data_IF_405115704082
#
_entry.id   IF_405115704082
#
_cell.length_a   1.000
_cell.length_b   1.000
_cell.length_c   1.000
_cell.angle_alpha   90.00
_cell.angle_beta   90.00
_cell.angle_gamma   90.00
#
_symmetry.space_group_name_H-M   'P 1'
#
loop_
_entity.id
_entity.type
_entity.pdbx_description
1 polymer ?
#
# COMPACT_ATOMS: atom_id res chain seq x y z
N UNK A 1 -13.22 -29.77 -2.24
CA UNK A 1 -13.91 -28.76 -3.20
C UNK A 1 -13.53 -27.40 -2.27
N UNK A 2 -13.01 -26.28 -2.32
CA UNK A 2 -12.30 -25.23 -1.99
C UNK A 2 -13.27 -24.39 -1.69
N UNK A 3 -13.54 -23.90 -0.56
CA UNK A 3 -14.12 -22.90 0.16
C UNK A 3 -13.56 -21.30 -0.04
N UNK A 4 -13.78 -20.37 -0.84
CA UNK A 4 -12.94 -19.32 -1.03
C UNK A 4 -13.90 -18.50 0.20
N UNK A 5 -13.40 -18.43 1.40
CA UNK A 5 -13.82 -17.25 1.83
C UNK A 5 -13.63 -15.72 1.41
N UNK A 6 -14.63 -15.47 0.39
CA UNK A 6 -14.21 -13.44 0.51
C UNK A 6 -14.87 -13.26 1.73
N UNK A 7 -13.20 -12.15 2.03
CA UNK A 7 -13.28 -11.28 3.21
C UNK A 7 -13.60 -9.99 2.39
N UNK A 8 -15.00 -9.78 2.76
CA UNK A 8 -15.18 -8.29 2.45
C UNK A 8 -15.17 -7.59 3.66
N UNK A 9 -14.14 -6.89 3.75
CA UNK A 9 -14.38 -5.73 4.80
C UNK A 9 -15.23 -4.88 4.47
N UNK A 10 -16.14 -4.51 5.06
CA UNK A 10 -16.69 -3.42 5.34
C UNK A 10 -16.72 -2.51 6.84
N UNK A 11 -15.95 -1.73 6.77
CA UNK A 11 -15.62 -0.54 7.77
C UNK A 11 -17.01 -0.07 8.18
N UNK A 12 -18.04 -0.52 8.26
CA UNK A 12 -19.43 0.58 8.90
C UNK A 12 -19.26 0.79 10.66
N UNK A 13 -19.19 1.95 10.80
CA UNK A 13 -18.69 2.72 12.01
C UNK A 13 -18.25 3.77 12.36
N UNK A 14 -18.67 5.18 12.10
CA UNK A 14 -19.06 5.84 12.91
C UNK A 14 -18.25 7.29 13.44
N UNK A 15 -18.78 8.41 12.95
CA UNK A 15 -18.11 9.92 13.70
C UNK A 15 -16.81 10.04 13.02
N UNK A 16 -16.92 11.00 12.19
CA UNK A 16 -15.69 11.80 11.81
C UNK A 16 -14.43 11.60 10.86
N UNK A 17 -14.89 11.11 10.25
CA UNK A 17 -13.91 10.39 8.65
C UNK A 17 -13.85 11.24 7.70
N UNK A 18 -14.92 12.65 7.62
CA UNK A 18 -14.99 13.13 6.32
C UNK A 18 -13.92 14.10 5.61
N UNK A 19 -13.23 13.93 6.58
CA UNK A 19 -11.97 15.29 5.76
C UNK A 19 -10.68 14.84 5.07
N UNK A 20 -10.74 13.07 5.25
CA UNK A 20 -9.53 12.42 4.30
C UNK A 20 -10.07 12.54 2.69
N UNK A 21 -8.87 13.13 2.33
CA UNK A 21 -9.07 13.64 0.80
C UNK A 21 -9.23 12.03 0.30
N UNK A 22 -9.87 11.70 -0.49
CA UNK A 22 -9.82 10.55 -1.25
C UNK A 22 -8.34 10.54 -2.37
N UNK A 23 -8.18 9.92 -2.47
CA UNK A 23 -6.70 9.72 -3.14
C UNK A 23 -7.16 8.16 -4.06
N UNK A 24 -6.35 8.35 -5.43
CA UNK A 24 -6.70 7.39 -5.82
C UNK A 24 -6.20 5.37 -5.67
N UNK A 25 -5.44 5.96 -4.45
CA UNK A 25 -4.99 4.46 -3.81
C UNK A 25 -5.15 4.13 -3.11
N UNK A 26 -6.51 4.87 -2.92
CA UNK A 26 -7.48 4.03 -1.99
C UNK A 26 -8.01 3.12 -2.88
N UNK A 27 -8.60 3.24 -3.97
CA UNK A 27 -9.28 2.15 -4.61
C UNK A 27 -8.23 0.87 -5.19
N UNK A 28 -7.17 0.99 -5.06
CA UNK A 28 -5.94 0.10 -5.01
C UNK A 28 -6.53 -1.10 -5.14
N UNK A 29 -6.89 -2.12 -5.87
CA UNK A 29 -7.13 -3.51 -5.28
C UNK A 29 -5.36 -4.53 -4.93
N UNK A 30 -5.39 -4.57 -3.54
CA UNK A 30 -3.68 -5.49 -3.72
C UNK A 30 -4.05 -6.47 -3.24
N UNK A 31 -5.28 -7.40 -3.29
CA UNK A 31 -5.61 -8.43 -3.49
C UNK A 31 -5.20 -9.27 -1.61
N UNK A 32 -5.03 -10.77 -1.95
CA UNK A 32 -4.19 -10.76 -0.42
C UNK A 32 -2.91 -10.90 -0.02
N UNK A 33 -2.50 -10.56 1.37
CA UNK A 33 -1.11 -10.65 1.89
C UNK A 33 -0.99 -11.99 2.07
N UNK A 34 0.60 -11.74 1.13
CA UNK A 34 1.33 -13.15 1.10
C UNK A 34 2.14 -13.18 2.58
N UNK A 35 1.71 -12.93 3.61
CA UNK A 35 3.06 -12.61 4.44
C UNK A 35 2.52 -11.71 5.59
N UNK A 36 3.53 -11.62 6.67
CA UNK A 36 3.46 -10.75 7.70
C UNK A 36 3.84 -9.71 7.40
N UNK A 37 3.41 -8.51 8.18
CA UNK A 37 3.97 -7.08 7.54
C UNK A 37 5.66 -7.33 8.68
N UNK A 38 6.81 -6.78 8.07
CA UNK A 38 7.75 -6.46 8.41
C UNK A 38 8.26 -4.78 8.81
N UNK A 39 9.37 -4.99 9.27
CA UNK A 39 9.95 -2.96 9.98
C UNK A 39 11.22 -3.42 9.32
N UNK A 40 11.63 -2.54 8.55
CA UNK A 40 12.87 -2.00 8.00
C UNK A 40 13.32 -0.67 8.08
N UNK A 41 14.67 -0.39 8.63
CA UNK A 41 14.40 1.01 8.45
C UNK A 41 14.22 2.08 8.71
N UNK A 42 12.67 2.01 9.80
CA UNK A 42 11.69 2.64 9.72
C UNK A 42 10.37 2.49 9.39
N UNK A 43 10.80 1.51 8.13
CA UNK A 43 9.12 1.58 7.29
C UNK A 43 9.07 0.15 7.57
N UNK A 44 7.39 0.33 7.83
CA UNK A 44 6.77 -0.83 7.84
C UNK A 44 6.15 -1.07 6.36
N UNK A 45 6.45 -2.54 5.87
CA UNK A 45 5.98 -2.81 5.11
C UNK A 45 5.35 -4.72 4.77
N UNK A 46 4.34 -4.71 4.03
CA UNK A 46 3.75 -5.64 3.72
C UNK A 46 3.78 -5.87 1.90
N UNK A 47 3.80 -7.55 1.74
CA UNK A 47 3.55 -7.62 0.29
C UNK A 47 2.28 -8.10 0.20
N UNK A 48 1.62 -8.35 -0.76
CA UNK A 48 0.36 -8.68 -1.29
C UNK A 48 0.26 -9.17 -2.41
N UNK A 49 -0.78 -10.04 -3.22
CA UNK A 49 -0.82 -10.62 -4.60
C UNK A 49 -0.56 -9.93 -5.32
N UNK A 50 -1.40 -8.28 -5.42
CA UNK A 50 -1.32 -7.13 -6.39
C UNK A 50 -0.28 -6.04 -6.59
N UNK A 51 0.26 -6.49 -5.11
CA UNK A 51 1.68 -5.30 -4.90
C UNK A 51 2.26 -4.98 -3.80
N UNK A 52 2.28 -4.08 -2.98
CA UNK A 52 3.32 -3.72 -2.14
C UNK A 52 2.75 -2.49 -0.97
N UNK A 53 2.33 -2.58 0.36
CA UNK A 53 1.87 -1.53 1.01
C UNK A 53 3.53 -1.15 1.73
N UNK A 54 3.42 0.15 1.82
CA UNK A 54 4.70 0.61 2.52
C UNK A 54 4.21 2.03 3.28
N UNK A 55 4.61 1.95 4.83
CA UNK A 55 4.37 3.43 5.53
C UNK A 55 5.32 3.51 6.62
N UNK A 56 5.83 4.75 6.68
CA UNK A 56 6.62 5.35 8.34
C UNK A 56 5.68 5.97 9.16
N UNK A 57 5.29 5.74 9.98
CA UNK A 57 4.03 5.59 10.99
C UNK A 57 4.64 6.56 12.16
N UNK A 58 5.74 7.07 12.37
CA UNK A 58 6.68 8.09 13.33
C UNK A 58 7.12 9.63 12.54
N UNK A 59 7.10 10.44 13.37
CA UNK A 59 7.60 11.56 13.14
C UNK A 59 8.72 11.97 12.85
N UNK A 60 9.67 10.65 13.20
CA UNK A 60 11.23 10.56 13.34
C UNK A 60 11.58 10.83 11.81
N UNK A 61 13.08 10.42 11.63
CA UNK A 61 13.20 10.16 10.04
C UNK A 61 12.79 9.41 9.22
N UNK A 62 12.32 9.61 8.22
CA UNK A 62 12.31 8.79 6.96
C UNK A 62 12.50 7.31 7.15
N UNK A 63 12.52 6.89 5.78
CA UNK A 63 13.03 5.86 5.02
C UNK A 63 12.61 5.30 3.99
N UNK A 64 13.78 4.16 3.51
CA UNK A 64 13.62 3.87 2.28
C UNK A 64 13.21 2.21 2.15
N UNK A 65 12.50 2.38 1.08
CA UNK A 65 11.77 0.96 0.88
C UNK A 65 12.07 0.19 -0.38
N UNK A 66 12.93 -0.85 -0.14
CA UNK A 66 12.79 -1.71 -1.15
C UNK A 66 11.84 -2.34 -1.37
N UNK A 67 12.02 -1.91 -3.70
CA UNK A 67 10.96 -2.26 -4.21
C UNK A 67 10.79 -3.65 -5.02
N UNK A 68 10.16 -4.75 -5.14
CA UNK A 68 10.35 -5.68 -6.59
C UNK A 68 10.65 -5.00 -8.09
N UNK A 69 11.04 -5.30 -8.85
CA UNK A 69 10.77 -4.49 -10.23
C UNK A 69 9.60 -4.63 -10.74
N UNK A 70 9.64 -3.85 -11.75
CA UNK A 70 8.21 -3.69 -12.60
C UNK A 70 6.80 -2.98 -11.53
N UNK A 71 7.06 -2.94 -10.39
CA UNK A 71 6.25 -2.03 -9.80
C UNK A 71 5.65 -0.62 -10.38
N UNK A 72 4.29 -0.06 -9.99
CA UNK A 72 3.87 0.73 -10.55
C UNK A 72 3.01 1.78 -9.28
N UNK A 73 3.15 3.30 -9.28
CA UNK A 73 2.15 3.52 -8.48
C UNK A 73 0.87 3.64 -9.09
N UNK A 74 -0.58 3.79 -7.98
CA UNK A 74 -1.50 3.99 -8.72
C UNK A 74 -2.23 4.70 -9.72
N UNK A 75 -2.54 4.59 -10.67
CA UNK A 75 -3.24 5.55 -11.42
C UNK A 75 -4.46 5.98 -10.60
N UNK A 76 -4.83 7.00 -12.04
CA UNK A 76 -6.42 8.13 -11.31
C UNK A 76 -7.41 7.08 -11.22
N UNK A 77 -7.33 5.82 -11.16
CA UNK A 77 -8.40 4.71 -11.23
C UNK A 77 -8.11 3.87 -10.10
N UNK A 78 -7.24 3.79 -9.53
CA UNK A 78 -6.74 2.83 -8.67
C UNK A 78 -5.42 1.60 -9.26
N UNK A 79 -5.66 1.94 -10.75
CA UNK A 79 -4.93 0.90 -11.57
C UNK A 79 -3.51 0.62 -11.52
N UNK A 80 -2.66 -0.35 -11.82
CA UNK A 80 -1.01 -0.14 -12.70
C UNK A 80 -0.86 0.04 -13.63
N UNK A 81 -1.29 1.58 -13.39
CA UNK A 81 -1.30 2.43 -14.93
C UNK A 81 -0.34 3.85 -14.74
N UNK A 82 -0.14 3.54 -13.35
CA UNK A 82 0.80 5.28 -12.81
C UNK A 82 1.82 4.86 -13.19
N UNK A 83 3.04 6.15 -12.47
CA UNK A 83 4.71 6.06 -13.03
C UNK A 83 5.02 4.88 -12.85
N UNK A 84 6.04 4.58 -13.36
CA UNK A 84 6.85 3.08 -12.81
C UNK A 84 7.64 3.42 -11.27
N UNK A 85 8.06 2.81 -10.99
CA UNK A 85 8.63 2.44 -9.55
C UNK A 85 9.64 2.33 -9.43
N UNK A 86 10.75 2.95 -8.91
CA UNK A 86 12.48 2.44 -8.82
C UNK A 86 12.28 1.37 -8.09
N UNK A 87 13.69 0.67 -7.89
CA UNK A 87 13.73 -0.88 -7.13
C UNK A 87 13.81 -0.15 -5.68
N UNK A 88 14.22 1.07 -5.44
CA UNK A 88 14.16 1.79 -4.03
C UNK A 88 13.04 3.17 -4.41
N UNK A 89 12.80 3.24 -3.15
CA UNK A 89 11.87 4.23 -2.80
C UNK A 89 11.97 5.07 -1.66
N UNK A 90 12.37 6.18 -1.39
CA UNK A 90 12.42 7.24 0.07
C UNK A 90 10.89 7.48 0.42
N UNK A 91 10.92 6.89 1.55
CA UNK A 91 9.54 7.36 2.53
C UNK A 91 9.56 8.73 3.10
N UNK A 92 9.10 9.72 3.33
CA UNK A 92 9.07 10.99 4.04
C UNK A 92 8.15 10.34 5.83
N UNK A 93 8.51 11.19 6.90
CA UNK A 93 8.59 10.60 8.10
C UNK A 93 6.82 10.92 8.03
N UNK A 94 5.67 9.79 8.41
CA UNK A 94 4.62 9.66 8.56
C UNK A 94 3.66 9.68 7.26
N UNK A 95 4.09 9.24 6.20
CA UNK A 95 4.30 9.40 4.76
C UNK A 95 3.71 7.76 4.74
N UNK A 96 2.83 6.99 3.26
CA UNK A 96 2.78 5.86 2.82
C UNK A 96 2.61 5.47 1.53
N UNK A 97 3.33 4.74 0.60
CA UNK A 97 2.97 4.08 -0.22
C UNK A 97 2.15 3.46 -0.80
N UNK A 98 1.49 3.18 -1.56
CA UNK A 98 1.27 1.85 -2.39
C UNK A 98 1.91 1.30 -3.78
N UNK A 99 2.58 0.61 -4.36
CA UNK A 99 3.10 -0.17 -5.79
C UNK A 99 2.66 -1.38 -5.99
N UNK A 100 2.02 -0.95 -6.80
CA UNK A 100 1.43 -1.65 -7.87
C UNK A 100 1.94 -3.03 -9.02
N UNK A 101 1.59 -4.29 -8.91
CA UNK A 101 2.11 -5.18 -9.86
C UNK A 101 1.11 -4.86 -11.56
N UNK A 102 1.96 -4.49 -12.27
CA UNK A 102 0.79 -4.53 -13.82
C UNK A 102 0.97 -6.54 -14.44
#
# INVERSE_FOLDING_TARGET
PRGAALRTYAATGADDYSRTPWFPALDADLGTPLGEASKEDGVWRRDFEGGVAAVVLGEGRGGTVRLPAGLRAPGPTGDPDGRALGSEMPLAAGSGMIALRA
#
